data_IF_805601758878
#
_entry.id   IF_805601758878
#
_cell.length_a   1.000
_cell.length_b   1.000
_cell.length_c   1.000
_cell.angle_alpha   90.00
_cell.angle_beta   90.00
_cell.angle_gamma   90.00
#
_symmetry.space_group_name_H-M   'P 1'
#
loop_
_entity.id
_entity.type
_entity.pdbx_description
1 polymer ?
#
# COMPACT_ATOMS: atom_id res chain seq x y z
N UNK A 1 -22.63 -4.52 -16.05
CA UNK A 1 -22.31 -2.96 -16.55
C UNK A 1 -21.00 -2.36 -16.19
N UNK A 2 -20.61 -1.59 -16.84
CA UNK A 2 -19.31 -1.51 -16.33
C UNK A 2 -19.14 -1.03 -14.81
N UNK A 3 -18.06 -0.92 -14.18
CA UNK A 3 -17.93 -0.51 -13.07
C UNK A 3 -17.34 0.58 -12.94
N UNK A 4 -18.44 2.06 -12.91
CA UNK A 4 -17.80 3.23 -12.19
C UNK A 4 -16.32 2.85 -11.90
N UNK A 5 -15.28 3.75 -12.69
CA UNK A 5 -13.98 3.97 -12.46
C UNK A 5 -14.33 4.69 -11.28
N UNK A 6 -13.92 4.43 -9.83
CA UNK A 6 -14.50 5.15 -8.81
C UNK A 6 -13.42 6.62 -8.62
N UNK A 7 -13.50 7.49 -9.49
CA UNK A 7 -12.54 8.64 -10.49
C UNK A 7 -12.28 9.49 -9.27
N UNK A 8 -13.17 8.94 -7.90
CA UNK A 8 -13.38 10.27 -7.08
C UNK A 8 -12.36 10.07 -5.81
N UNK A 9 -11.82 9.00 -5.99
CA UNK A 9 -11.52 7.80 -4.98
C UNK A 9 -9.51 8.60 -4.70
N UNK A 10 -8.83 9.18 -4.11
CA UNK A 10 -7.97 9.18 -4.17
C UNK A 10 -6.69 8.43 -3.02
N UNK A 11 -5.30 7.88 -3.15
CA UNK A 11 -4.72 7.50 -2.41
C UNK A 11 -4.44 8.04 -1.32
N UNK A 12 -4.64 9.27 -1.22
CA UNK A 12 -4.76 10.66 0.32
C UNK A 12 -6.34 10.50 0.91
N UNK A 13 -7.13 9.70 0.37
CA UNK A 13 -8.46 9.23 1.03
C UNK A 13 -7.91 7.98 2.21
N UNK A 14 -7.66 7.48 1.16
CA UNK A 14 -7.13 5.94 1.80
C UNK A 14 -5.69 5.61 2.74
N UNK A 15 -5.32 6.33 2.54
CA UNK A 15 -3.95 6.93 3.71
C UNK A 15 -5.02 7.57 4.87
N UNK A 16 -5.72 8.80 4.71
CA UNK A 16 -6.03 9.60 5.62
C UNK A 16 -7.53 8.30 6.73
N UNK A 17 -8.00 7.73 5.98
CA UNK A 17 -8.66 6.49 6.59
C UNK A 17 -7.57 5.24 7.34
N UNK A 18 -6.45 4.90 6.96
CA UNK A 18 -5.95 4.16 7.17
C UNK A 18 -5.35 4.45 8.85
N UNK A 19 -4.88 5.80 8.85
CA UNK A 19 -4.24 7.00 9.93
C UNK A 19 -5.31 7.15 11.19
N UNK A 20 -6.48 6.98 10.41
CA UNK A 20 -7.96 7.31 11.42
C UNK A 20 -8.18 6.53 12.19
N UNK A 21 -7.67 4.94 11.61
CA UNK A 21 -8.71 3.57 12.07
C UNK A 21 -7.06 2.99 12.76
N UNK A 22 -5.73 3.18 12.22
CA UNK A 22 -5.27 3.08 13.43
C UNK A 22 -4.14 3.72 14.50
N UNK A 23 -4.38 4.92 13.96
CA UNK A 23 -3.74 5.86 14.84
C UNK A 23 -2.52 6.02 14.16
N UNK A 24 -1.65 7.03 15.36
CA UNK A 24 -0.05 7.39 15.01
C UNK A 24 0.30 5.81 14.19
N UNK A 25 1.23 5.93 13.50
CA UNK A 25 1.60 4.79 12.37
C UNK A 25 3.30 5.29 11.78
N UNK A 26 4.41 4.51 11.25
CA UNK A 26 5.61 5.15 10.25
C UNK A 26 5.04 5.60 9.36
N UNK A 27 5.71 6.16 8.47
CA UNK A 27 5.18 6.38 7.28
C UNK A 27 5.70 5.64 6.37
N UNK A 28 6.86 5.17 6.71
CA UNK A 28 6.84 3.52 5.92
C UNK A 28 5.59 2.75 5.62
N UNK A 29 5.27 2.66 7.40
CA UNK A 29 4.31 1.21 7.32
C UNK A 29 2.93 2.20 6.10
N UNK A 30 2.84 3.48 6.31
CA UNK A 30 1.07 4.06 5.92
C UNK A 30 1.58 4.03 4.12
N UNK A 31 2.89 4.18 3.82
CA UNK A 31 2.97 3.82 2.12
C UNK A 31 2.44 2.08 1.85
N UNK A 32 3.44 1.41 2.73
CA UNK A 32 3.03 -0.21 2.35
C UNK A 32 1.93 -0.49 2.45
N UNK A 33 0.70 0.01 3.51
CA UNK A 33 -0.51 -0.09 3.63
C UNK A 33 -1.72 0.69 2.48
N UNK A 34 -1.21 1.61 2.56
CA UNK A 34 -2.03 2.09 1.00
C UNK A 34 -1.74 1.64 -0.27
N UNK A 35 -0.40 0.77 -0.79
CA UNK A 35 0.07 -0.30 -1.32
C UNK A 35 -0.50 -1.40 -1.54
N UNK A 36 -0.71 -2.05 -0.51
CA UNK A 36 -1.59 -2.93 0.13
C UNK A 36 -3.01 -2.99 -0.46
N UNK A 37 -3.11 -1.93 -0.06
CA UNK A 37 -4.79 -1.83 -0.23
C UNK A 37 -4.91 -1.39 -1.86
N UNK A 38 -4.27 -1.22 -2.62
CA UNK A 38 -4.52 -1.39 -4.17
C UNK A 38 -4.09 -3.00 -4.60
N UNK A 39 -3.04 -3.61 -4.09
CA UNK A 39 -2.72 -4.53 -4.21
C UNK A 39 -3.91 -5.62 -4.22
N UNK A 40 -4.79 -6.06 -2.93
CA UNK A 40 -5.83 -6.69 -2.93
C UNK A 40 -7.36 -6.15 -3.59
N UNK A 41 -7.38 -4.93 -4.02
CA UNK A 41 -8.36 -4.38 -4.70
C UNK A 41 -8.32 -4.63 -5.95
N UNK A 42 -7.22 -4.51 -6.48
CA UNK A 42 -6.99 -5.55 -7.98
C UNK A 42 -7.33 -6.89 -7.58
N UNK A 43 -6.90 -7.45 -6.90
CA UNK A 43 -7.01 -9.06 -6.90
C UNK A 43 -8.71 -9.47 -6.73
N UNK A 44 -9.19 -8.80 -5.55
CA UNK A 44 -10.51 -8.86 -5.34
C UNK A 44 -11.77 -8.86 -6.29
N UNK A 45 -11.47 -7.74 -6.84
CA UNK A 45 -12.23 -7.07 -8.48
C UNK A 45 -11.87 -7.59 -9.57
N UNK A 46 -11.09 -8.73 -9.84
CA UNK A 46 -10.12 -9.22 -10.85
C UNK A 46 -9.67 -8.22 -11.54
N UNK A 47 -9.04 -7.80 -11.74
CA UNK A 47 -8.34 -6.34 -12.30
C UNK A 47 -9.44 -5.30 -13.10
N UNK A 48 -10.78 -5.80 -12.57
CA UNK A 48 -11.78 -4.29 -14.05
C UNK A 48 -11.50 -2.76 -13.22
N UNK A 49 -10.44 -2.06 -12.08
CA UNK A 49 -10.47 -1.18 -11.67
C UNK A 49 -9.49 -0.82 -10.66
N UNK A 50 -9.05 -0.25 -10.97
CA UNK A 50 -7.61 0.47 -8.92
C UNK A 50 -8.63 0.71 -8.31
N UNK A 51 -8.06 0.80 -7.32
CA UNK A 51 -8.56 0.88 -5.85
C UNK A 51 -9.12 2.90 -6.30
N UNK A 52 -8.01 3.82 -6.80
CA UNK A 52 -7.93 4.98 -6.86
C UNK A 52 -7.14 5.32 -7.68
N UNK A 53 -6.79 6.77 -8.46
CA UNK A 53 -6.33 6.78 -9.70
C UNK A 53 -4.68 7.17 -9.84
N UNK A 54 -4.18 7.19 -8.66
CA UNK A 54 -2.96 7.46 -8.64
C UNK A 54 -2.14 6.10 -9.06
N UNK A 55 -0.63 6.49 -9.71
CA UNK A 55 -0.02 5.37 -10.23
C UNK A 55 1.26 4.63 -8.76
N UNK A 56 1.44 3.86 -8.80
CA UNK A 56 2.38 3.44 -7.98
C UNK A 56 3.85 3.52 -8.80
N UNK A 57 4.96 3.98 -8.04
CA UNK A 57 6.33 4.48 -9.01
C UNK A 57 7.11 3.43 -8.16
N UNK A 58 7.99 2.76 -8.69
CA UNK A 58 9.09 1.95 -8.09
C UNK A 58 10.30 2.42 -7.56
N UNK A 59 10.14 3.21 -6.49
CA UNK A 59 11.05 4.45 -5.62
C UNK A 59 12.13 2.86 -4.77
N UNK A 60 13.43 3.73 -4.41
CA UNK A 60 14.48 2.82 -3.51
C UNK A 60 13.36 2.20 -2.30
N UNK A 61 12.76 2.72 -1.68
CA UNK A 61 12.24 2.36 -0.13
C UNK A 61 11.05 1.35 -0.83
N UNK A 62 10.46 1.30 -1.72
CA UNK A 62 9.49 0.66 -2.18
C UNK A 62 8.44 1.28 -2.82
N UNK A 63 7.30 0.64 -2.64
CA UNK A 63 6.17 1.23 -4.14
C UNK A 63 5.36 2.21 -3.12
N UNK A 64 5.59 3.15 -3.94
CA UNK A 64 5.44 5.00 -3.42
C UNK A 64 4.16 5.66 -4.79
N UNK A 65 3.60 6.17 -4.28
CA UNK A 65 2.52 7.35 -5.14
C UNK A 65 3.10 8.68 -4.30
N UNK A 66 3.56 9.64 -5.25
CA UNK A 66 4.09 10.44 -5.30
C UNK A 66 3.45 11.45 -4.81
N UNK A 67 2.23 11.84 -4.84
CA UNK A 67 1.46 12.77 -3.94
C UNK A 67 1.53 12.32 -2.64
N UNK A 68 1.29 10.90 -2.15
CA UNK A 68 0.88 10.78 -0.87
C UNK A 68 2.75 11.15 -0.22
N UNK A 69 3.36 10.87 -0.88
CA UNK A 69 4.74 11.41 -0.19
C UNK A 69 4.75 13.07 -0.46
N UNK A 70 4.27 13.15 -0.87
CA UNK A 70 4.76 15.04 -1.09
C UNK A 70 3.76 15.41 0.16
N UNK A 71 2.40 15.12 0.40
CA UNK A 71 1.48 15.16 1.05
C UNK A 71 1.83 15.17 3.04
N UNK A 72 2.34 13.78 3.15
CA UNK A 72 3.11 13.08 4.02
C UNK A 72 4.53 14.06 4.45
N UNK A 73 5.37 13.78 3.67
CA UNK A 73 6.94 14.43 3.90
C UNK A 73 7.40 13.32 3.84
N UNK A 74 8.59 13.21 3.28
CA UNK A 74 9.68 12.00 2.76
C UNK A 74 10.65 11.35 4.22
N UNK A 75 10.08 12.13 5.38
CA UNK A 75 10.95 11.53 6.24
C UNK A 75 10.85 9.98 6.85
N UNK A 76 11.67 8.99 6.47
CA UNK A 76 11.15 7.35 6.17
C UNK A 76 10.75 6.82 7.82
N UNK A 77 11.21 7.47 8.82
CA UNK A 77 11.41 7.14 9.60
C UNK A 77 10.52 7.59 11.16
N UNK A 78 9.60 8.77 10.47
CA UNK A 78 9.19 9.74 11.27
C UNK A 78 7.33 9.39 11.19
N UNK A 79 6.53 9.69 12.31
CA UNK A 79 5.36 8.86 12.53
C UNK A 79 3.94 9.82 11.84
N UNK A 80 3.14 9.18 11.21
CA UNK A 80 2.56 10.15 10.99
C UNK A 80 1.12 9.93 11.54
N UNK A 81 0.21 10.82 11.75
CA UNK A 81 -1.45 10.84 12.62
C UNK A 81 -2.47 11.09 11.92
N UNK A 82 -3.51 11.37 12.29
CA UNK A 82 -4.57 11.94 11.51
C UNK A 82 -4.50 13.49 10.99
N UNK A 83 -3.59 14.03 11.63
CA UNK A 83 -3.35 15.63 10.90
C UNK A 83 -2.57 15.88 9.62
N UNK A 84 -1.88 14.34 9.26
CA UNK A 84 -0.50 14.62 8.41
C UNK A 84 -0.70 13.88 7.16
N UNK A 85 -2.05 13.66 6.72
CA UNK A 85 -2.47 13.65 5.61
C UNK A 85 -3.30 15.34 4.77
N UNK A 86 -2.62 15.72 4.13
CA UNK A 86 -3.41 17.19 3.48
C UNK A 86 -4.34 16.70 2.81
N UNK A 87 -5.14 17.12 2.17
CA UNK A 87 -5.66 16.71 1.34
C UNK A 87 -6.89 15.50 1.16
N UNK A 88 -6.40 14.19 1.97
CA UNK A 88 -7.53 13.35 2.49
C UNK A 88 -8.58 13.45 2.90
N UNK A 89 -9.74 12.53 2.39
CA UNK A 89 -10.86 12.92 2.31
C UNK A 89 -11.53 11.43 2.93
N UNK A 90 -11.71 10.60 4.48
CA UNK A 90 -11.96 9.21 4.09
C UNK A 90 -13.02 9.31 4.47
N UNK A 91 -13.96 10.10 4.75
CA UNK A 91 -15.26 10.15 4.18
C UNK A 91 -16.37 10.10 3.10
N UNK A 92 -15.19 10.25 1.95
CA UNK A 92 -15.81 10.19 0.37
C UNK A 92 -15.54 8.39 0.12
N UNK A 93 -15.01 7.47 1.27
CA UNK A 93 -15.04 6.24 0.94
C UNK A 93 -16.42 5.68 1.25
N UNK A 94 -17.16 5.01 0.33
CA UNK A 94 -18.15 4.11 1.04
C UNK A 94 -18.08 3.11 1.80
N UNK A 95 -18.86 2.11 2.29
CA UNK A 95 -19.11 1.28 3.44
C UNK A 95 -17.90 -0.52 2.68
N UNK A 96 -18.27 -0.03 1.28
CA UNK A 96 -17.83 -1.66 0.76
C UNK A 96 -16.20 -1.07 0.74
N UNK A 97 -15.70 0.05 0.55
CA UNK A 97 -14.26 -0.01 0.21
C UNK A 97 -13.57 0.54 1.89
N UNK A 98 -14.80 0.77 2.60
CA UNK A 98 -14.26 0.99 4.01
C UNK A 98 -13.56 -0.71 4.46
N UNK A 99 -14.60 -1.42 4.61
CA UNK A 99 -14.80 -2.91 4.74
C UNK A 99 -13.87 -3.65 3.79
N UNK A 100 -13.13 -3.23 2.76
CA UNK A 100 -12.17 -3.49 2.19
C UNK A 100 -10.64 -3.13 2.54
N UNK A 101 -10.95 -2.32 2.52
CA UNK A 101 -9.46 -1.37 3.66
C UNK A 101 -9.27 -2.37 4.73
N UNK A 102 -10.18 -2.60 5.53
CA UNK A 102 -10.47 -3.28 6.88
C UNK A 102 -9.84 -4.23 6.66
N UNK A 103 -9.84 -5.41 6.03
CA UNK A 103 -9.59 -6.68 6.10
C UNK A 103 -8.42 -6.67 5.50
N UNK A 104 -7.84 -5.54 4.78
CA UNK A 104 -6.19 -5.16 4.63
C UNK A 104 -5.72 -5.26 5.82
N UNK A 105 -5.52 -4.35 7.00
CA UNK A 105 -5.67 -3.53 7.93
C UNK A 105 -5.92 -4.79 8.64
N UNK A 106 -6.79 -5.92 8.93
CA UNK A 106 -6.30 -7.22 9.98
C UNK A 106 -5.36 -7.81 9.40
N UNK A 107 -4.77 -8.33 8.79
CA UNK A 107 -3.73 -8.88 8.28
C UNK A 107 -2.44 -8.22 8.22
N UNK A 108 -2.02 -6.73 7.48
CA UNK A 108 -0.90 -6.12 7.38
C UNK A 108 -0.79 -4.99 8.74
N UNK A 109 -2.20 -4.29 9.38
CA UNK A 109 -1.93 -3.24 10.21
C UNK A 109 -1.03 -3.81 11.74
N UNK A 110 -1.08 -4.63 11.75
CA UNK A 110 -0.16 -5.47 12.83
C UNK A 110 1.28 -5.25 12.95
N UNK A 111 1.87 -5.77 11.27
CA UNK A 111 3.02 -5.48 11.17
C UNK A 111 3.76 -4.69 11.90
N UNK A 112 4.85 -5.41 11.80
CA UNK A 112 5.99 -4.27 12.37
C UNK A 112 6.62 -3.58 11.52
N UNK A 113 7.57 -2.53 11.28
CA UNK A 113 8.67 -1.35 10.09
C UNK A 113 9.49 -2.84 10.35
N UNK A 114 10.10 -3.63 10.65
CA UNK A 114 11.20 -5.01 9.76
C UNK A 114 10.11 -5.52 9.23
N UNK A 115 8.99 -5.97 9.36
CA UNK A 115 8.43 -7.34 9.24
C UNK A 115 8.07 -6.77 7.10
N UNK A 116 7.65 -5.40 7.49
CA UNK A 116 7.44 -4.51 6.48
C UNK A 116 8.13 -4.37 5.16
N UNK A 117 9.47 -3.94 5.58
CA UNK A 117 10.82 -3.63 5.04
C UNK A 117 11.09 -4.93 3.84
N UNK A 118 11.33 -6.40 5.05
CA UNK A 118 11.37 -7.64 4.34
C UNK A 118 10.23 -8.27 3.14
N UNK A 119 8.94 -7.70 4.20
CA UNK A 119 7.77 -8.01 2.28
C UNK A 119 7.74 -7.10 1.15
N UNK A 120 8.39 -5.53 1.14
CA UNK A 120 8.35 -4.94 0.42
C UNK A 120 9.98 -5.55 -0.31
N UNK A 121 11.12 -6.25 0.29
CA UNK A 121 12.00 -6.97 -0.90
C UNK A 121 11.72 -8.48 -1.21
N UNK A 122 10.52 -8.92 -1.08
CA UNK A 122 9.80 -10.10 -1.63
C UNK A 122 8.62 -9.56 -2.74
N UNK A 123 8.52 -7.95 -2.72
CA UNK A 123 7.68 -7.57 -3.81
C UNK A 123 7.63 -7.87 -5.11
N UNK A 124 7.77 -9.13 -6.55
CA UNK A 124 8.19 -9.43 -7.28
C UNK A 124 7.79 -7.97 -8.39
N UNK A 125 6.35 -7.59 -8.21
CA UNK A 125 5.80 -6.22 -9.32
C UNK A 125 7.15 -5.02 -9.20
N UNK A 126 7.33 -4.70 -7.95
CA UNK A 126 8.05 -3.62 -7.37
C UNK A 126 9.53 -4.06 -8.13
N UNK A 127 10.35 -5.34 -7.74
CA UNK A 127 11.36 -5.73 -7.91
C UNK A 127 11.43 -5.65 -9.95
N UNK A 128 10.88 -6.58 -10.57
CA UNK A 128 10.70 -6.19 -12.01
C UNK A 128 10.96 -4.81 -12.71
N UNK A 129 9.97 -4.03 -12.17
CA UNK A 129 9.76 -2.58 -12.76
C UNK A 129 10.73 -1.49 -12.58
N UNK A 130 11.73 -2.26 -11.36
CA UNK A 130 13.03 -2.09 -11.47
C UNK A 130 14.40 -2.63 -12.00
N UNK A 131 13.90 -3.76 -12.89
CA UNK A 131 14.98 -4.54 -13.46
C UNK A 131 15.89 -3.57 -14.61
N UNK A 132 17.06 -3.62 -14.53
CA UNK A 132 18.31 -2.80 -15.17
C UNK A 132 18.67 -1.73 -13.77
N UNK A 133 18.12 -1.44 -12.78
CA UNK A 133 18.53 -0.13 -11.96
C UNK A 133 18.99 -0.53 -10.92
N UNK A 134 20.22 0.03 -10.34
CA UNK A 134 20.81 -0.25 -9.16
C UNK A 134 20.28 -0.35 -8.06
N UNK A 135 20.52 -0.98 -6.69
CA UNK A 135 19.65 -1.09 -5.61
C UNK A 135 19.48 0.37 -4.94
N UNK A 136 20.40 1.08 -5.26
CA UNK A 136 20.23 2.82 -4.46
C UNK A 136 19.89 3.22 -5.18
N UNK A 137 19.70 2.95 -6.59
CA UNK A 137 19.71 4.45 -8.17
C UNK A 137 17.64 4.72 -7.88
N UNK A 138 17.62 5.61 -8.18
CA UNK A 138 16.44 6.56 -8.35
C UNK A 138 15.57 6.03 -9.61
N UNK A 139 14.44 5.31 -8.95
CA UNK A 139 13.88 4.63 -10.60
C UNK A 139 12.24 5.28 -10.16
N UNK A 140 11.54 6.02 -11.42
CA UNK A 140 10.46 6.63 -11.08
C UNK A 140 9.32 5.66 -11.96
N UNK A 141 9.78 4.57 -12.69
CA UNK A 141 9.19 3.96 -13.87
C UNK A 141 7.64 3.32 -12.83
N UNK A 142 6.72 3.39 -13.41
CA UNK A 142 5.09 3.14 -12.81
C UNK A 142 5.08 1.26 -12.73
N UNK A 143 4.99 1.37 -11.75
CA UNK A 143 4.27 -0.14 -11.85
C UNK A 143 3.26 -0.67 -11.92
N UNK A 144 3.06 -1.34 -13.51
CA UNK A 144 2.07 -2.08 -14.14
C UNK A 144 1.06 -2.80 -13.30
N UNK A 145 -0.12 -2.45 -13.29
CA UNK A 145 -1.57 -3.06 -12.41
C UNK A 145 -1.83 -4.62 -12.84
N UNK A 146 -1.28 -4.92 -14.39
CA UNK A 146 -1.74 -6.07 -14.45
C UNK A 146 -0.73 -7.26 -14.20
N UNK A 147 0.80 -6.58 -13.97
CA UNK A 147 2.08 -7.06 -13.52
C UNK A 147 1.75 -7.19 -11.50
N UNK A 148 1.01 -6.71 -11.12
CA UNK A 148 0.69 -6.95 -9.42
C UNK A 148 -0.68 -8.10 -9.55
N UNK A 149 -1.55 -7.70 -10.33
CA UNK A 149 -2.84 -8.84 -10.57
C UNK A 149 -2.15 -10.15 -10.68
N UNK A 150 -1.45 -9.98 -11.73
CA UNK A 150 -0.77 -11.50 -12.17
C UNK A 150 0.08 -12.57 -11.11
N UNK A 151 1.01 -10.96 -10.42
CA UNK A 151 1.28 -11.50 -9.06
C UNK A 151 1.13 -11.95 -7.98
N UNK A 152 -0.42 -11.52 -7.99
CA UNK A 152 -0.89 -11.39 -6.46
C UNK A 152 -2.05 -12.65 -6.02
N UNK A 153 -2.94 -12.60 -8.00
CA UNK A 153 -4.29 -12.77 -7.89
C UNK A 153 -4.41 -14.54 -7.62
N UNK A 154 -3.08 -15.40 -6.95
CA UNK A 154 -3.51 -16.87 -7.18
C UNK A 154 -3.20 -16.86 -5.33
N UNK A 155 -2.54 -15.74 -4.66
CA UNK A 155 -2.29 -15.76 -3.59
C UNK A 155 -3.30 -15.75 -2.47
N UNK A 156 -2.94 -15.96 -0.96
CA UNK A 156 -4.23 -15.82 -0.32
C UNK A 156 -3.41 -14.79 0.62
N UNK A 157 -4.25 -13.52 0.90
CA UNK A 157 -3.28 -12.00 1.94
C UNK A 157 -2.24 -13.08 2.34
N UNK A 158 -2.69 -13.83 3.62
CA UNK A 158 -2.36 -13.91 4.77
C UNK A 158 -0.83 -15.13 4.26
N UNK A 159 -0.77 -15.30 3.14
CA UNK A 159 0.84 -15.92 2.27
C UNK A 159 1.72 -14.57 2.54
N UNK A 160 1.47 -13.80 1.71
CA UNK A 160 2.43 -12.30 1.81
C UNK A 160 3.34 -11.96 3.10
N UNK A 161 2.44 -12.43 4.17
CA UNK A 161 3.05 -12.13 5.47
C UNK A 161 4.64 -13.19 5.24
N UNK A 162 5.87 -12.87 5.27
CA UNK A 162 6.65 -13.69 5.70
C UNK A 162 7.22 -14.23 7.22
N UNK A 163 6.40 -15.54 7.61
CA UNK A 163 5.90 -15.79 8.87
C UNK A 163 7.42 -16.11 9.49
N UNK A 164 8.48 -16.23 8.89
CA UNK A 164 9.91 -16.09 9.26
C UNK A 164 10.21 -15.39 10.39
N UNK A 165 9.00 -14.10 9.84
CA UNK A 165 9.97 -12.57 11.35
C UNK A 165 8.39 -12.05 11.75
N UNK A 166 6.94 -12.96 11.75
CA UNK A 166 6.24 -12.64 12.28
C UNK A 166 6.23 -13.36 13.66
N UNK A 167 6.95 -14.74 13.87
CA UNK A 167 6.97 -15.57 15.25
C UNK A 167 7.99 -15.43 15.73
N UNK A 168 8.70 -14.05 15.67
CA UNK A 168 9.55 -13.54 16.76
C UNK A 168 8.90 -12.13 17.83
N UNK A 169 7.99 -11.38 17.28
CA UNK A 169 7.49 -10.75 17.79
C UNK A 169 6.28 -10.45 18.38
N UNK A 170 5.52 -10.94 19.28
CA UNK A 170 4.33 -11.44 19.40
C UNK A 170 4.84 -12.05 20.83
N UNK A 171 5.59 -12.24 21.81
CA UNK A 171 5.63 -13.14 22.80
C UNK A 171 6.63 -11.84 23.88
N UNK A 172 6.28 -10.57 23.56
CA UNK A 172 6.94 -9.49 24.64
C UNK A 172 5.42 -8.31 25.10
#
# INVERSE_FOLDING_TARGET
MPYKQNTEISALDVAAYIVNYLGEIPKAKLWWLVYMCQVWYLVWNSNQAPLFKEDFEAWINGPMVRELYKAVGGSFGANVNVWCVPGGRPGLLDIKLKMHIQKVLDVFGRLSITSIVFSKDMDLPWKVTRDGYAAMEACTNVIDTDIIYDYYKDKHIEEVINKKYTGKYYDD
#
